data_IF_791581767582
#
_entry.id   IF_791581767582
#
_cell.length_a   1.000
_cell.length_b   1.000
_cell.length_c   1.000
_cell.angle_alpha   90.00
_cell.angle_beta   90.00
_cell.angle_gamma   90.00
#
_symmetry.space_group_name_H-M   'P 1'
#
loop_
_entity.id
_entity.type
_entity.pdbx_description
1 polymer ?
#
# COMPACT_ATOMS: atom_id res chain seq x y z
N UNK A 1 2.01 15.44 21.01
CA UNK A 1 2.11 13.91 22.19
C UNK A 1 3.20 13.64 21.35
N UNK A 2 4.55 13.68 22.71
CA UNK A 2 5.64 12.57 22.14
C UNK A 2 5.81 11.58 22.84
N UNK A 3 6.17 10.39 22.11
CA UNK A 3 6.66 9.21 22.20
C UNK A 3 8.31 8.91 22.20
N UNK A 4 8.64 7.81 22.93
CA UNK A 4 10.22 7.86 23.03
C UNK A 4 10.37 6.43 22.50
N UNK A 5 10.90 5.88 21.36
CA UNK A 5 11.33 4.73 20.68
C UNK A 5 12.08 3.93 21.75
N UNK A 6 11.29 2.48 22.44
CA UNK A 6 11.99 1.49 22.80
C UNK A 6 12.76 0.41 22.03
N UNK A 7 13.99 0.13 22.90
CA UNK A 7 14.58 -1.23 22.10
C UNK A 7 13.23 -2.40 22.83
N UNK A 8 13.56 -3.41 21.71
CA UNK A 8 13.21 -4.55 22.28
C UNK A 8 13.25 -5.67 21.78
N UNK A 9 14.46 -6.60 22.09
CA UNK A 9 15.36 -7.23 21.26
C UNK A 9 16.23 -7.20 20.79
N UNK A 10 16.32 -7.37 19.12
CA UNK A 10 16.67 -6.38 18.09
C UNK A 10 16.27 -5.16 17.37
N UNK A 11 15.05 -5.05 18.01
CA UNK A 11 14.05 -4.33 17.16
C UNK A 11 13.80 -3.11 18.37
N UNK A 12 13.29 -2.14 17.25
CA UNK A 12 12.70 -0.74 17.94
C UNK A 12 11.10 -0.47 17.73
N UNK A 13 10.58 -0.47 19.10
CA UNK A 13 8.79 -0.08 19.00
C UNK A 13 8.30 0.87 20.03
N UNK A 14 7.39 1.38 19.40
CA UNK A 14 6.73 2.61 19.00
C UNK A 14 5.54 2.15 20.42
N UNK A 15 5.62 2.66 21.43
CA UNK A 15 3.90 2.52 22.35
C UNK A 15 3.06 3.35 22.49
N UNK A 16 2.12 2.57 21.59
CA UNK A 16 0.98 3.79 21.61
C UNK A 16 0.25 3.90 23.03
N UNK A 17 -0.20 5.19 23.20
CA UNK A 17 -1.31 5.39 24.34
C UNK A 17 -2.61 4.51 24.14
N UNK A 18 -3.57 4.54 25.10
CA UNK A 18 -4.73 3.76 25.33
C UNK A 18 -5.42 5.18 24.20
N UNK A 19 -5.33 6.47 24.31
CA UNK A 19 -6.11 7.24 23.60
C UNK A 19 -6.14 6.82 22.33
N UNK A 20 -5.08 7.01 21.97
CA UNK A 20 -4.91 6.67 20.37
C UNK A 20 -5.47 5.62 19.76
N UNK A 21 -5.58 4.39 20.42
CA UNK A 21 -5.91 3.10 20.54
C UNK A 21 -7.74 3.34 20.41
N UNK A 22 -7.62 3.64 20.73
CA UNK A 22 -9.38 4.00 21.03
C UNK A 22 -9.69 5.12 20.01
N UNK A 23 -9.15 5.70 19.82
CA UNK A 23 -9.56 7.59 18.89
C UNK A 23 -9.17 6.80 17.34
N UNK A 24 -8.42 5.80 17.28
CA UNK A 24 -8.49 5.25 16.44
C UNK A 24 -8.78 4.13 15.47
N UNK A 25 -9.36 3.37 16.42
CA UNK A 25 -10.98 2.16 16.80
C UNK A 25 -9.36 0.85 16.83
N UNK A 26 -8.31 0.81 17.44
CA UNK A 26 -7.38 -0.15 16.77
C UNK A 26 -7.31 -0.82 18.20
N UNK A 27 -6.74 -2.27 17.73
CA UNK A 27 -6.46 -3.08 18.90
C UNK A 27 -4.98 -3.54 18.84
N UNK A 28 -4.37 -4.01 20.13
CA UNK A 28 -3.48 -5.01 19.70
C UNK A 28 -3.40 -6.33 19.59
N UNK A 29 -1.84 -6.75 18.45
CA UNK A 29 -2.01 -7.45 17.27
C UNK A 29 -2.61 -7.17 15.81
N UNK A 30 -2.93 -6.20 15.96
CA UNK A 30 -3.86 -5.61 14.48
C UNK A 30 -2.90 -5.54 13.49
N UNK A 31 -2.95 -6.19 12.16
CA UNK A 31 -2.11 -6.00 11.27
C UNK A 31 -2.08 -5.44 10.13
N UNK A 32 -0.56 -4.02 10.26
CA UNK A 32 -0.92 -3.33 10.08
C UNK A 32 0.28 -2.62 8.95
N UNK A 33 0.37 -1.78 8.45
CA UNK A 33 1.52 -1.08 7.45
C UNK A 33 2.11 -0.18 7.75
N UNK A 34 3.43 -0.26 7.14
CA UNK A 34 4.45 0.42 8.06
C UNK A 34 5.68 0.91 6.81
N UNK A 35 4.97 2.04 6.03
CA UNK A 35 5.67 2.85 5.20
C UNK A 35 6.35 4.06 5.53
N UNK A 36 7.62 4.31 4.83
CA UNK A 36 8.36 5.60 5.00
C UNK A 36 8.39 6.83 4.13
N UNK A 37 7.84 7.98 4.07
CA UNK A 37 7.46 9.17 3.08
C UNK A 37 9.27 10.02 2.78
N UNK A 38 8.94 10.08 1.64
CA UNK A 38 10.32 11.04 1.16
C UNK A 38 10.81 12.01 2.07
N UNK A 39 10.01 12.60 2.85
CA UNK A 39 10.13 13.84 3.74
C UNK A 39 10.79 13.32 5.28
N UNK A 40 10.87 11.85 5.28
CA UNK A 40 11.08 11.06 6.29
C UNK A 40 10.06 10.98 7.55
N UNK A 41 8.77 10.95 7.11
CA UNK A 41 8.14 10.53 7.96
C UNK A 41 7.63 9.43 8.42
N UNK A 42 6.94 8.89 8.94
CA UNK A 42 6.55 7.46 9.57
C UNK A 42 5.19 7.41 9.51
N UNK A 43 4.52 6.82 8.18
CA UNK A 43 3.27 6.47 7.70
C UNK A 43 2.29 5.04 8.50
N UNK A 44 1.91 5.01 8.98
CA UNK A 44 1.11 3.77 10.19
C UNK A 44 -0.54 3.47 9.56
N UNK A 45 -0.39 2.79 9.07
CA UNK A 45 -2.14 2.72 8.17
C UNK A 45 -2.39 1.15 8.23
N UNK A 46 -3.85 1.00 8.38
CA UNK A 46 -4.49 -0.62 8.63
C UNK A 46 -4.40 -1.04 7.15
N UNK A 47 -3.77 -2.71 7.24
CA UNK A 47 -3.52 -3.67 6.14
C UNK A 47 -4.93 -3.38 5.37
N UNK A 48 -4.62 -2.61 4.09
CA UNK A 48 -6.36 -3.27 3.77
C UNK A 48 -6.30 -4.57 2.82
N UNK A 49 -7.18 -4.85 3.09
CA UNK A 49 -7.88 -6.42 2.39
C UNK A 49 -8.36 -6.19 1.50
N UNK A 50 -8.52 -6.52 -0.16
CA UNK A 50 -9.33 -6.03 -1.41
C UNK A 50 -9.86 -7.23 -1.84
N UNK A 51 -11.13 -7.13 -2.32
CA UNK A 51 -11.68 -8.12 -2.79
C UNK A 51 -11.87 -8.01 -4.30
N UNK A 52 -11.62 -8.81 -5.26
CA UNK A 52 -11.37 -8.93 -6.70
C UNK A 52 -12.43 -7.70 -7.19
N UNK A 53 -13.62 -8.01 -6.43
CA UNK A 53 -15.23 -7.84 -7.01
C UNK A 53 -15.16 -5.91 -7.17
N UNK A 54 -14.93 -5.89 -5.51
CA UNK A 54 -14.59 -4.09 -5.03
C UNK A 54 -14.18 -3.46 -5.66
N UNK A 55 -12.86 -4.08 -6.42
CA UNK A 55 -12.34 -3.79 -7.45
C UNK A 55 -12.19 -3.43 -8.95
N UNK A 56 -12.91 -4.60 -9.30
CA UNK A 56 -13.81 -4.51 -10.19
C UNK A 56 -14.74 -3.35 -10.48
N UNK A 57 -15.47 -3.28 -9.82
CA UNK A 57 -16.78 -1.98 -9.31
C UNK A 57 -16.28 -0.82 -9.35
N UNK A 58 -14.78 -0.93 -9.43
CA UNK A 58 -14.53 1.11 -9.60
C UNK A 58 -13.49 0.97 -10.72
N UNK A 59 -13.54 0.11 -11.87
CA UNK A 59 -13.55 0.25 -13.00
C UNK A 59 -14.68 1.15 -14.22
N UNK A 60 -14.38 2.06 -14.86
CA UNK A 60 -14.88 2.51 -15.77
C UNK A 60 -14.95 1.43 -16.81
N UNK A 61 -16.34 0.75 -17.24
CA UNK A 61 -16.14 -0.42 -18.38
C UNK A 61 -16.23 0.67 -19.63
N UNK A 62 -16.35 1.68 -19.57
CA UNK A 62 -16.85 2.81 -21.00
C UNK A 62 -15.41 3.59 -21.23
N UNK A 63 -14.50 2.86 -20.67
CA UNK A 63 -13.23 3.97 -20.73
C UNK A 63 -12.03 3.98 -21.72
N UNK A 64 -12.04 4.54 -22.54
CA UNK A 64 -11.05 4.30 -23.84
C UNK A 64 -9.98 3.57 -23.47
N UNK A 65 -9.40 2.24 -24.13
CA UNK A 65 -8.54 1.82 -24.41
C UNK A 65 -6.88 2.72 -23.88
N UNK A 66 -5.79 3.06 -23.45
CA UNK A 66 -5.24 3.60 -23.15
C UNK A 66 -4.40 3.96 -24.82
N UNK A 67 -3.79 4.94 -24.98
CA UNK A 67 -3.08 5.84 -26.21
C UNK A 67 -1.98 4.89 -26.57
N UNK A 68 -1.26 4.46 -25.90
CA UNK A 68 0.08 3.61 -25.83
C UNK A 68 -0.25 1.96 -26.07
N UNK A 69 -1.27 1.95 -25.78
CA UNK A 69 -1.53 0.04 -26.06
C UNK A 69 -1.71 -0.15 -27.51
N UNK A 70 -1.93 0.62 -28.67
CA UNK A 70 -1.54 0.29 -29.70
C UNK A 70 -0.20 0.57 -30.61
N UNK A 71 0.65 0.64 -29.55
CA UNK A 71 2.45 1.24 -29.73
C UNK A 71 2.66 -0.56 -29.38
N UNK A 72 2.14 -1.26 -28.23
CA UNK A 72 2.30 -2.62 -27.94
C UNK A 72 2.01 -3.44 -28.99
N UNK A 73 0.41 -3.25 -29.58
CA UNK A 73 0.26 -4.40 -30.68
C UNK A 73 1.08 -4.01 -31.80
N UNK A 74 1.60 -2.85 -32.49
CA UNK A 74 2.40 -2.95 -33.78
C UNK A 74 3.88 -2.99 -33.14
N UNK A 75 4.43 -3.20 -32.16
CA UNK A 75 5.57 -3.77 -31.69
C UNK A 75 6.38 -4.18 -32.24
N UNK A 76 7.31 -4.26 -32.92
CA UNK A 76 8.08 -4.97 -34.07
C UNK A 76 8.88 -6.19 -32.54
N UNK A 77 9.39 -7.30 -33.02
CA UNK A 77 9.58 -7.77 -32.43
C UNK A 77 11.30 -7.35 -32.32
N UNK A 78 12.02 -7.12 -31.07
CA UNK A 78 12.84 -6.44 -30.87
C UNK A 78 14.19 -7.92 -30.73
N UNK A 79 13.88 -9.04 -30.50
CA UNK A 79 14.81 -10.16 -29.96
C UNK A 79 14.12 -11.09 -30.55
N UNK A 80 14.16 -12.63 -29.77
CA UNK A 80 13.91 -14.09 -30.00
C UNK A 80 12.27 -14.37 -29.78
N UNK A 81 11.47 -13.35 -30.16
CA UNK A 81 10.20 -12.95 -29.33
C UNK A 81 9.47 -14.10 -30.50
N UNK A 82 10.16 -14.76 -32.18
CA UNK A 82 9.67 -15.35 -32.88
C UNK A 82 10.05 -16.04 -33.29
N UNK A 83 9.27 -17.22 -33.01
CA UNK A 83 10.03 -18.84 -33.46
C UNK A 83 9.62 -19.13 -35.07
#
# INVERSE_FOLDING_TARGET
MEIVLRKYGNSTVAVLPPSVLRDLRLCAGQAMTLDTTDDGAIVLARKRKYRLADLIAQCDLAAAPPADLGLWESAKPVGQEVW
#
